data_IF_341391690031
#
_entry.id   IF_341391690031
#
_cell.length_a   1.000
_cell.length_b   1.000
_cell.length_c   1.000
_cell.angle_alpha   90.00
_cell.angle_beta   90.00
_cell.angle_gamma   90.00
#
_symmetry.space_group_name_H-M   'P 1'
#
loop_
_entity.id
_entity.type
_entity.pdbx_description
1 polymer ?
#
# COMPACT_ATOMS: atom_id res chain seq x y z
N UNK A 1 -22.93 16.34 -4.97
CA UNK A 1 -22.53 15.45 -6.16
C UNK A 1 -22.80 14.09 -5.15
N UNK A 2 -23.49 13.14 -5.73
CA UNK A 2 -23.42 11.86 -4.86
C UNK A 2 -21.94 11.10 -5.16
N UNK A 3 -21.32 10.93 -4.43
CA UNK A 3 -19.81 10.28 -4.34
C UNK A 3 -20.37 8.93 -5.23
N UNK A 4 -20.13 8.67 -5.81
CA UNK A 4 -19.76 7.21 -6.63
C UNK A 4 -19.28 6.28 -5.97
N UNK A 5 -20.35 5.15 -5.68
CA UNK A 5 -20.03 3.96 -4.62
C UNK A 5 -18.95 3.80 -5.33
N UNK A 6 -17.42 3.61 -4.77
CA UNK A 6 -16.41 2.69 -4.97
C UNK A 6 -16.59 1.26 -4.61
N UNK A 7 -16.73 0.33 -5.68
CA UNK A 7 -16.52 -1.11 -5.72
C UNK A 7 -14.82 -1.95 -5.40
N UNK A 8 -14.79 -1.76 -3.87
CA UNK A 8 -13.36 -2.33 -3.89
C UNK A 8 -13.42 -3.89 -4.27
N UNK A 9 -11.98 -4.44 -5.06
CA UNK A 9 -12.14 -5.86 -4.99
C UNK A 9 -12.57 -6.95 -4.00
N UNK A 10 -11.88 -6.14 -2.72
CA UNK A 10 -12.39 -6.80 -1.11
C UNK A 10 -12.24 -5.61 -0.31
N UNK A 11 -13.30 -6.03 0.70
CA UNK A 11 -13.09 -5.25 2.15
C UNK A 11 -13.82 -6.00 3.20
N UNK A 12 -12.83 -6.55 4.62
CA UNK A 12 -13.71 -7.26 5.48
C UNK A 12 -14.60 -6.57 6.08
N UNK A 13 -16.52 -7.35 6.45
CA UNK A 13 -17.24 -6.50 6.94
C UNK A 13 -17.06 -6.14 8.12
N UNK A 14 -17.78 -5.13 7.79
CA UNK A 14 -18.02 -3.95 9.43
C UNK A 14 -16.60 -2.80 9.31
N UNK A 15 -15.55 -2.95 8.02
CA UNK A 15 -14.51 -2.13 7.61
C UNK A 15 -14.86 -1.13 7.27
N UNK A 16 -14.52 -0.27 6.97
CA UNK A 16 -14.03 0.80 6.19
C UNK A 16 -12.92 1.49 5.57
N UNK A 17 -12.66 2.23 4.07
CA UNK A 17 -11.86 2.86 4.08
C UNK A 17 -11.88 4.23 4.14
N UNK A 18 -10.82 4.97 4.71
CA UNK A 18 -10.98 6.35 5.25
C UNK A 18 -10.15 7.24 4.11
N UNK A 19 -10.69 8.21 3.47
CA UNK A 19 -9.83 9.05 2.90
C UNK A 19 -8.94 10.38 3.21
N UNK A 20 -7.93 10.85 3.13
CA UNK A 20 -7.45 12.36 2.84
C UNK A 20 -6.57 12.27 2.35
N UNK A 21 -6.11 13.59 1.83
CA UNK A 21 -6.03 14.77 0.41
C UNK A 21 -4.73 14.06 0.32
N UNK A 22 -3.98 14.24 -0.85
CA UNK A 22 -2.38 13.82 -0.92
C UNK A 22 -1.72 14.80 0.11
N UNK A 23 -2.14 16.54 0.18
CA UNK A 23 -0.65 17.14 1.26
C UNK A 23 -0.96 16.61 2.60
N UNK A 24 -1.87 15.69 3.26
CA UNK A 24 -1.90 15.37 4.58
C UNK A 24 -0.34 14.80 5.18
N UNK A 25 -0.52 15.08 6.18
CA UNK A 25 1.90 15.15 6.91
C UNK A 25 1.60 13.18 7.07
N UNK A 26 1.03 12.40 6.75
CA UNK A 26 0.95 10.54 6.72
C UNK A 26 0.69 10.38 5.37
N UNK A 27 -0.03 10.64 4.67
CA UNK A 27 -0.27 10.64 3.31
C UNK A 27 1.35 10.82 2.68
N UNK A 28 1.62 12.11 2.65
CA UNK A 28 2.88 12.46 2.08
C UNK A 28 3.93 11.75 2.53
N UNK A 29 4.34 11.40 3.79
CA UNK A 29 5.37 10.67 4.11
C UNK A 29 5.47 9.09 3.33
N UNK A 30 4.05 8.24 3.42
CA UNK A 30 3.90 7.02 2.72
C UNK A 30 4.06 7.19 0.84
N UNK A 31 3.69 8.48 0.29
CA UNK A 31 4.15 8.73 -0.65
C UNK A 31 5.75 8.71 -1.14
N UNK A 32 6.56 9.40 0.01
CA UNK A 32 7.86 10.13 0.12
C UNK A 32 8.45 8.27 0.47
N UNK A 33 8.10 7.39 1.12
CA UNK A 33 8.64 6.40 0.79
C UNK A 33 8.36 5.16 -0.10
N UNK A 34 7.57 5.42 -0.99
CA UNK A 34 6.76 4.67 -2.09
C UNK A 34 8.03 5.26 -3.37
N UNK A 35 8.25 6.82 -3.69
CA UNK A 35 8.91 7.54 -4.41
C UNK A 35 10.51 6.57 -3.92
N UNK A 36 11.02 7.16 -2.74
CA UNK A 36 12.71 6.75 -2.32
C UNK A 36 12.55 4.90 -2.93
N UNK A 37 11.88 4.10 -2.61
CA UNK A 37 11.89 2.61 -2.68
C UNK A 37 11.44 2.19 -4.31
N UNK A 38 11.06 2.63 -5.29
CA UNK A 38 10.25 2.47 -6.74
C UNK A 38 10.88 2.05 -7.78
N UNK A 39 11.83 1.79 -7.17
CA UNK A 39 12.64 0.41 -8.65
C UNK A 39 11.82 -0.68 -8.90
N UNK A 40 12.15 -0.36 -10.29
CA UNK A 40 11.46 -1.54 -11.13
C UNK A 40 9.99 -1.99 -10.63
N UNK A 41 9.21 -1.13 -9.95
CA UNK A 41 7.88 -1.21 -9.90
C UNK A 41 6.54 -0.21 -10.65
N UNK A 42 6.17 -0.86 -11.58
CA UNK A 42 4.84 -0.26 -11.89
C UNK A 42 4.26 0.41 -11.05
N UNK A 43 3.79 0.12 -10.39
CA UNK A 43 2.96 0.43 -9.10
C UNK A 43 3.53 0.75 -7.32
N UNK A 44 4.39 1.09 -7.55
CA UNK A 44 5.57 1.49 -6.35
C UNK A 44 4.55 1.83 -4.98
N UNK A 45 4.29 0.71 -4.07
CA UNK A 45 3.67 1.32 -2.45
C UNK A 45 4.33 1.99 -1.60
N UNK A 46 3.72 2.45 -0.86
CA UNK A 46 3.91 2.94 0.46
C UNK A 46 3.14 2.84 1.88
N UNK A 47 3.54 3.11 3.28
CA UNK A 47 2.77 2.53 3.88
C UNK A 47 3.84 3.08 5.49
N UNK A 48 3.17 3.90 6.14
CA UNK A 48 3.32 4.58 7.50
C UNK A 48 2.19 4.08 8.18
N UNK A 49 2.58 3.53 9.33
CA UNK A 49 1.47 3.08 10.91
C UNK A 49 2.23 4.30 11.53
N UNK A 50 0.50 4.89 11.90
CA UNK A 50 0.68 5.86 13.17
C UNK A 50 0.00 6.22 14.27
N UNK A 51 0.47 5.86 15.03
CA UNK A 51 0.01 6.01 16.67
C UNK A 51 0.20 7.68 17.34
N UNK A 52 -1.24 8.16 17.35
CA UNK A 52 -1.27 9.37 17.70
C UNK A 52 -0.85 10.56 16.60
N UNK A 53 0.57 11.12 17.07
CA UNK A 53 1.28 12.00 16.35
C UNK A 53 2.78 11.30 15.50
N UNK A 54 3.03 10.06 16.37
CA UNK A 54 3.88 9.53 15.29
C UNK A 54 3.82 8.19 14.29
N UNK A 55 4.81 8.62 13.72
CA UNK A 55 5.10 7.41 12.54
C UNK A 55 5.81 6.56 13.59
N UNK A 56 5.19 4.89 13.83
CA UNK A 56 5.68 3.83 14.67
C UNK A 56 6.18 3.01 13.54
N UNK A 57 5.85 2.81 12.46
CA UNK A 57 6.48 1.91 11.54
C UNK A 57 6.31 2.28 10.04
N UNK A 58 7.03 1.40 9.05
CA UNK A 58 7.24 2.00 7.44
C UNK A 58 7.48 0.51 7.03
N UNK A 59 7.03 1.08 5.48
CA UNK A 59 6.80 -0.29 4.86
C UNK A 59 6.55 0.36 3.38
N UNK A 60 7.52 -0.23 2.17
CA UNK A 60 7.42 -0.63 0.75
C UNK A 60 7.49 -1.36 0.30
N UNK A 61 7.06 -1.92 -0.43
CA UNK A 61 7.13 -3.12 -1.58
C UNK A 61 8.51 -3.28 -2.16
N UNK A 62 8.86 -1.84 -2.19
CA UNK A 62 9.83 -1.81 -3.58
C UNK A 62 11.54 -1.40 -2.47
N UNK A 63 11.42 -1.93 -1.17
CA UNK A 63 12.33 -2.28 -0.21
C UNK A 63 12.68 -3.55 -0.04
N UNK A 64 11.84 -4.41 -0.80
CA UNK A 64 12.19 -6.11 -0.68
C UNK A 64 12.99 -6.20 -1.97
N UNK A 65 14.55 -7.12 -1.37
CA UNK A 65 15.74 -7.51 -2.20
C UNK A 65 15.09 -8.01 -3.89
N UNK A 66 14.29 -8.78 -3.77
CA UNK A 66 13.59 -9.01 -4.64
C UNK A 66 13.01 -8.31 -6.06
N UNK A 67 12.68 -7.07 -5.36
CA UNK A 67 12.54 -5.84 -6.43
C UNK A 67 13.38 -4.89 -6.77
N UNK A 68 14.50 -4.97 -6.08
CA UNK A 68 15.56 -3.96 -5.91
C UNK A 68 16.55 -4.43 -7.01
N UNK A 69 16.38 -6.55 -7.33
CA UNK A 69 17.19 -6.75 -8.40
C UNK A 69 16.38 -7.04 -9.64
N UNK A 70 15.34 -6.90 -9.38
CA UNK A 70 13.98 -6.85 -10.66
C UNK A 70 13.50 -8.03 -10.60
N UNK A 71 12.21 -8.11 -10.78
CA UNK A 71 10.79 -8.76 -10.77
C UNK A 71 10.83 -9.98 -11.52
N UNK A 72 11.27 -11.16 -11.12
CA UNK A 72 10.97 -12.34 -12.32
C UNK A 72 9.69 -12.14 -13.13
N UNK A 73 8.79 -11.97 -12.91
CA UNK A 73 7.63 -11.90 -13.12
C UNK A 73 7.55 -10.51 -14.49
N UNK A 74 7.72 -9.51 -14.17
CA UNK A 74 8.22 -8.94 -15.65
C UNK A 74 8.91 -8.81 -16.35
N UNK A 75 10.48 -9.83 -15.95
CA UNK A 75 11.19 -10.77 -17.09
C UNK A 75 10.57 -11.37 -17.91
N UNK A 76 9.46 -11.98 -17.17
CA UNK A 76 8.46 -13.69 -17.58
C UNK A 76 7.42 -12.45 -18.96
N UNK A 77 7.14 -11.33 -18.57
CA UNK A 77 5.58 -10.73 -18.65
C UNK A 77 4.67 -11.29 -18.92
N UNK A 78 4.45 -11.71 -17.30
CA UNK A 78 3.79 -12.53 -16.79
C UNK A 78 2.07 -11.80 -16.71
N UNK A 79 0.97 -11.98 -16.52
CA UNK A 79 -0.38 -11.45 -16.58
C UNK A 79 -0.31 -11.03 -15.28
N UNK A 80 -1.33 -10.52 -14.55
CA UNK A 80 -1.85 -9.91 -13.05
C UNK A 80 -2.09 -11.04 -12.89
N UNK A 81 -1.99 -11.53 -11.56
CA UNK A 81 -2.61 -12.58 -11.00
C UNK A 81 -2.12 -13.84 -10.95
N UNK A 82 -0.98 -13.61 -12.21
CA UNK A 82 -0.06 -15.30 -12.16
C UNK A 82 1.23 -14.59 -11.88
N UNK A 83 1.56 -16.30 -11.34
CA UNK A 83 3.50 -16.24 -10.81
C UNK A 83 3.70 -15.69 -10.04
N UNK A 84 3.19 -15.45 -8.94
CA UNK A 84 3.16 -14.50 -7.52
C UNK A 84 4.28 -15.61 -6.75
N UNK A 85 4.30 -17.13 -6.83
CA UNK A 85 5.23 -17.79 -6.29
C UNK A 85 6.34 -17.26 -6.69
N UNK A 86 6.74 -17.21 -7.69
CA UNK A 86 7.97 -16.87 -8.64
C UNK A 86 8.49 -15.60 -7.94
N UNK A 87 8.13 -14.83 -7.32
CA UNK A 87 8.74 -13.19 -7.13
C UNK A 87 8.62 -13.65 -5.48
N UNK A 88 9.16 -13.48 -4.86
CA UNK A 88 9.43 -13.32 -3.36
C UNK A 88 8.57 -11.79 -2.79
N UNK A 89 8.90 -10.38 -3.66
CA UNK A 89 8.62 -9.37 -3.23
C UNK A 89 6.79 -9.31 -3.68
N UNK A 90 6.09 -10.39 -4.58
CA UNK A 90 5.03 -10.15 -4.87
C UNK A 90 4.10 -11.16 -3.91
N UNK A 91 4.70 -11.80 -3.17
CA UNK A 91 4.15 -12.35 -2.00
C UNK A 91 3.51 -11.65 -1.00
N UNK A 92 2.09 -11.68 -0.46
CA UNK A 92 1.40 -10.45 0.43
C UNK A 92 1.97 -10.33 1.10
N UNK A 93 3.03 -11.57 2.26
CA UNK A 93 3.83 -11.12 3.44
C UNK A 93 4.90 -9.95 3.00
N UNK A 94 4.76 -9.62 1.87
CA UNK A 94 6.41 -8.98 1.66
C UNK A 94 5.71 -7.48 1.02
N UNK A 95 4.01 -7.43 1.35
CA UNK A 95 3.00 -5.91 0.51
C UNK A 95 3.57 -4.75 1.78
N UNK A 96 3.20 -3.82 1.16
CA UNK A 96 3.98 -2.44 2.73
C UNK A 96 3.74 -2.60 3.59
N UNK A 97 1.87 -2.52 3.60
CA UNK A 97 1.37 -3.34 4.78
C UNK A 97 1.84 -4.15 5.78
N UNK A 98 2.16 -5.46 5.70
CA UNK A 98 2.48 -6.15 6.49
C UNK A 98 3.86 -5.75 6.97
N UNK A 99 4.44 -5.39 5.75
CA UNK A 99 6.20 -4.52 5.74
C UNK A 99 6.18 -3.95 7.32
N UNK A 100 5.04 -2.60 7.09
CA UNK A 100 5.09 -1.60 8.18
C UNK A 100 4.69 -2.04 9.73
N UNK A 101 4.09 -3.18 9.42
CA UNK A 101 3.43 -3.68 10.63
C UNK A 101 4.74 -4.24 11.39
N UNK A 102 5.26 -5.57 10.67
CA UNK A 102 7.22 -5.88 10.84
C UNK A 102 7.98 -4.38 11.15
N UNK A 103 8.21 -3.87 10.86
CA UNK A 103 8.88 -2.55 10.87
C UNK A 103 8.12 -1.94 12.50
N UNK A 104 7.37 -1.72 12.51
CA UNK A 104 6.77 -1.11 14.10
C UNK A 104 6.91 -1.89 15.55
N UNK A 105 6.87 -3.50 15.02
CA UNK A 105 7.20 -4.87 16.39
C UNK A 105 8.78 -4.72 16.04
N UNK A 106 9.43 -4.82 15.46
CA UNK A 106 10.74 -4.60 15.12
C UNK A 106 11.62 -3.62 15.92
N UNK A 107 10.95 -2.53 16.08
CA UNK A 107 11.51 -1.41 16.71
C UNK A 107 11.00 -0.84 17.98
N UNK A 108 10.27 -2.14 18.72
CA UNK A 108 9.10 -2.43 19.95
C UNK A 108 8.21 -1.64 20.37
N UNK A 109 7.37 -1.27 18.71
CA UNK A 109 6.20 -0.12 19.36
C UNK A 109 4.67 -1.84 18.70
N UNK A 110 4.35 -1.21 19.52
CA UNK A 110 2.33 -1.79 19.84
C UNK A 110 1.45 -1.24 18.61
N UNK A 111 1.16 -1.99 17.95
CA UNK A 111 0.02 -1.48 16.08
C UNK A 111 -1.44 -1.35 17.30
N UNK A 112 -1.81 -1.99 17.80
CA UNK A 112 -2.87 -1.57 18.64
C UNK A 112 -3.63 -0.52 18.56
N UNK A 113 -4.92 -0.11 17.78
CA UNK A 113 -5.39 1.23 18.06
C UNK A 113 -4.61 2.40 16.95
N UNK A 114 -3.82 1.53 16.25
CA UNK A 114 -2.91 2.78 15.16
C UNK A 114 -3.52 2.58 14.39
N UNK A 115 -3.55 3.60 13.35
CA UNK A 115 -3.86 4.05 12.19
C UNK A 115 -2.51 3.87 10.89
N UNK A 116 -3.06 3.30 10.15
CA UNK A 116 -2.40 2.97 8.49
C UNK A 116 -2.75 4.12 7.60
N UNK A 117 -1.72 4.61 6.98
CA UNK A 117 -2.27 5.23 5.82
C UNK A 117 -1.20 4.53 4.38
N UNK A 118 -1.60 4.79 3.60
CA UNK A 118 -1.42 3.49 1.95
C UNK A 118 -1.48 4.80 0.88
N UNK A 119 -0.01 4.67 0.84
CA UNK A 119 0.43 5.73 -0.91
C UNK A 119 0.17 4.32 -1.97
N UNK A 120 -0.07 5.05 -3.32
CA UNK A 120 0.07 4.16 -4.64
C UNK A 120 -0.41 3.37 -4.94
N UNK A 121 -1.83 2.60 -3.98
CA UNK A 121 -2.85 2.18 -4.53
C UNK A 121 -4.22 2.57 -3.75
N UNK A 122 -5.47 1.77 -4.11
CA UNK A 122 -7.09 2.39 -4.04
C UNK A 122 -7.83 1.19 -3.34
N UNK A 123 -7.21 0.71 -2.69
CA UNK A 123 -7.34 -1.03 -1.70
C UNK A 123 -6.38 -1.96 -1.77
N UNK A 124 -6.82 -2.40 -0.52
CA UNK A 124 -5.64 -3.29 0.02
C UNK A 124 -6.27 -4.89 -0.26
N UNK A 125 -5.60 -6.09 -0.39
CA UNK A 125 -5.52 -7.11 -0.87
C UNK A 125 -6.12 -7.57 0.10
N UNK A 126 -6.93 -8.99 0.61
CA UNK A 126 -7.41 -9.81 1.53
C UNK A 126 -6.54 -10.41 2.59
N UNK A 127 -4.82 -10.84 2.34
CA UNK A 127 -4.24 -11.24 3.67
C UNK A 127 -3.39 -9.43 4.05
N UNK A 128 -3.34 -8.81 3.04
CA UNK A 128 -3.12 -7.75 3.77
C UNK A 128 -4.10 -6.42 5.02
N UNK A 129 -5.26 -7.03 4.93
CA UNK A 129 -6.61 -6.81 5.30
C UNK A 129 -6.24 -7.34 6.73
N UNK A 130 -6.56 -9.22 6.53
CA UNK A 130 -5.76 -10.02 7.44
C UNK A 130 -4.97 -9.48 8.54
N UNK A 131 -3.57 -9.02 8.02
CA UNK A 131 -2.97 -8.59 8.78
C UNK A 131 -2.44 -7.33 9.38
N UNK A 132 -3.52 -6.55 8.84
CA UNK A 132 -4.11 -5.07 9.42
C UNK A 132 -4.90 -5.58 10.81
N UNK A 133 -6.13 -6.31 10.38
CA UNK A 133 -6.78 -6.76 11.66
C UNK A 133 -5.98 -7.58 12.29
N UNK A 134 -4.98 -8.44 12.54
CA UNK A 134 -4.13 -8.92 13.18
C UNK A 134 -3.41 -8.39 14.17
N UNK A 135 -3.07 -7.33 13.70
CA UNK A 135 -2.42 -6.17 14.62
C UNK A 135 -2.66 -5.03 14.81
N UNK A 136 -4.34 -5.51 15.16
CA UNK A 136 -5.16 -4.56 15.83
C UNK A 136 -5.08 -2.86 14.92
N UNK A 137 -4.87 -2.83 14.22
CA UNK A 137 -4.94 -1.53 13.44
C UNK A 137 -6.84 -0.79 13.22
N UNK A 138 -6.75 0.00 13.47
CA UNK A 138 -8.10 0.59 13.33
C UNK A 138 -8.74 0.81 12.70
N UNK A 139 -7.76 2.15 12.11
CA UNK A 139 -8.21 2.75 10.65
C UNK A 139 -7.49 2.69 9.41
N UNK A 140 -7.64 2.82 8.34
CA UNK A 140 -6.94 2.42 6.97
C UNK A 140 -7.37 4.30 6.34
N UNK A 141 -6.18 4.90 5.59
CA UNK A 141 -6.17 5.76 4.97
C UNK A 141 -6.01 6.08 3.52
N UNK A 142 -6.14 6.35 2.55
CA UNK A 142 -6.10 5.84 1.63
C UNK A 142 -6.04 7.61 0.72
N UNK A 143 -5.30 7.96 -0.21
CA UNK A 143 -5.48 9.26 -0.96
C UNK A 143 -6.83 9.57 -1.69
N UNK A 144 -7.69 10.49 -1.33
CA UNK A 144 -8.79 10.87 -2.11
C UNK A 144 -8.48 10.70 -3.85
N UNK A 145 -9.17 10.61 -4.28
CA UNK A 145 -8.78 9.81 -5.43
C UNK A 145 -8.24 8.42 -6.16
N UNK A 146 -7.69 8.14 -5.55
CA UNK A 146 -6.71 7.17 -5.62
C UNK A 146 -7.58 5.73 -6.49
N UNK A 147 -9.16 5.74 -6.03
CA UNK A 147 -9.67 4.44 -6.91
C UNK A 147 -9.81 4.99 -8.26
N UNK A 148 -9.47 6.02 -9.09
CA UNK A 148 -9.45 6.41 -10.67
C UNK A 148 -7.64 6.39 -11.00
N UNK A 149 -7.13 7.14 -9.79
CA UNK A 149 -5.02 7.57 -9.87
C UNK A 149 -4.44 5.93 -10.21
N UNK A 150 -4.96 5.38 -9.04
CA UNK A 150 -3.79 3.95 -9.14
C UNK A 150 -4.55 3.05 -9.65
N UNK A 151 -6.09 2.95 -10.04
CA UNK A 151 -6.31 1.93 -10.65
C UNK A 151 -6.06 1.24 -11.84
N UNK A 152 -5.21 0.66 -12.45
CA UNK A 152 -4.96 0.44 -13.52
C UNK A 152 -6.15 -0.58 -14.65
N UNK A 153 -7.71 -0.09 -14.41
CA UNK A 153 -8.27 -0.20 -15.57
C UNK A 153 -8.92 1.03 -15.68
N UNK A 154 -8.79 2.31 -15.01
CA UNK A 154 -9.13 3.47 -14.85
C UNK A 154 -8.63 4.37 -16.26
N UNK A 155 -9.30 5.16 -16.90
CA UNK A 155 -8.33 5.50 -18.32
C UNK A 155 -7.93 6.97 -17.28
N UNK A 156 -8.03 7.40 -16.28
CA UNK A 156 -7.34 8.34 -16.11
C UNK A 156 -5.67 8.44 -15.37
N UNK A 157 -5.87 6.79 -14.53
CA UNK A 157 -4.53 6.33 -14.28
C UNK A 157 -3.77 7.08 -14.55
N UNK A 158 -2.49 6.85 -13.46
CA UNK A 158 -1.32 7.85 -13.38
C UNK A 158 -0.08 6.67 -12.84
N UNK A 159 -0.84 5.32 -12.97
CA UNK A 159 0.34 4.27 -12.44
C UNK A 159 1.43 4.33 -13.83
N UNK A 160 2.84 4.02 -13.66
CA UNK A 160 4.01 4.41 -13.65
C UNK A 160 4.39 5.66 -14.21
N UNK A 161 3.55 6.81 -13.72
CA UNK A 161 3.66 8.23 -13.91
C UNK A 161 3.51 8.83 -12.30
N UNK A 162 3.49 8.30 -11.45
CA UNK A 162 2.78 8.63 -10.11
C UNK A 162 3.19 9.69 -9.35
N UNK A 163 4.72 10.15 -9.93
CA UNK A 163 5.38 11.11 -9.26
C UNK A 163 5.95 12.03 -9.79
N UNK A 164 5.21 12.39 -10.90
CA UNK A 164 5.46 13.45 -12.43
C UNK A 164 4.50 14.28 -12.49
N UNK A 165 3.46 14.55 -11.82
CA UNK A 165 2.36 15.32 -11.62
C UNK A 165 2.01 16.12 -10.51
#
# INVERSE_FOLDING_TARGET
>A
MASEKIEYPYIPEGRTILYVRENDRFMLAAKELAKKYRSNLAQPGGVVIVQGEEIIGVGSIGNNPAHIAGCVRVTLNMLTGQGYELCAGCDPKNHSEPSAIRDAVAHGHNTPGADLYLWGHWWCCEPCWDAISKAGIKDIYLMEGSERLFNKNHPDNIVGRQFEI
#
